data_IF_091252060997
#
_entry.id   IF_091252060997
#
_cell.length_a   1.000
_cell.length_b   1.000
_cell.length_c   1.000
_cell.angle_alpha   90.00
_cell.angle_beta   90.00
_cell.angle_gamma   90.00
#
_symmetry.space_group_name_H-M   'P 1'
#
loop_
_entity.id
_entity.type
_entity.pdbx_description
1 polymer ?
#
# COMPACT_ATOMS: atom_id res chain seq x y z
N UNK A 1 -54.31 6.96 -29.55
CA UNK A 1 -53.60 6.87 -28.11
C UNK A 1 -52.19 5.60 -27.46
N UNK A 2 -51.23 5.82 -27.06
CA UNK A 2 -50.24 5.08 -26.69
C UNK A 2 -49.14 4.68 -27.57
N UNK A 3 -48.20 5.82 -27.30
CA UNK A 3 -46.43 5.98 -27.43
C UNK A 3 -45.88 5.27 -26.44
N UNK A 4 -44.97 4.53 -26.70
CA UNK A 4 -43.75 4.25 -26.26
C UNK A 4 -43.56 4.53 -24.61
N UNK A 5 -42.57 2.88 -24.69
CA UNK A 5 -41.36 2.77 -23.52
C UNK A 5 -40.35 2.24 -23.75
N UNK A 6 -39.46 2.92 -23.64
CA UNK A 6 -37.85 2.82 -23.70
C UNK A 6 -37.44 2.54 -22.32
N UNK A 7 -36.64 1.60 -21.70
CA UNK A 7 -35.57 2.50 -20.44
C UNK A 7 -34.26 2.29 -20.79
N UNK A 8 -33.67 3.16 -20.80
CA UNK A 8 -32.29 3.39 -20.69
C UNK A 8 -31.97 3.78 -19.35
N UNK A 9 -30.71 3.33 -19.04
CA UNK A 9 -29.80 3.18 -17.65
C UNK A 9 -30.00 4.61 -16.54
N UNK A 10 -29.87 4.46 -15.44
CA UNK A 10 -30.55 5.55 -14.53
C UNK A 10 -29.17 7.02 -14.40
N UNK A 11 -29.65 7.51 -15.06
CA UNK A 11 -29.02 8.96 -15.04
C UNK A 11 -29.38 9.72 -13.70
N UNK A 12 -28.41 9.99 -12.60
CA UNK A 12 -28.59 10.73 -11.67
C UNK A 12 -29.44 11.90 -11.75
N UNK A 13 -30.67 12.22 -11.01
CA UNK A 13 -31.27 13.51 -11.18
C UNK A 13 -30.43 14.44 -11.11
N UNK A 14 -29.83 15.50 -11.88
CA UNK A 14 -29.27 16.49 -12.26
C UNK A 14 -30.52 17.71 -12.17
N UNK A 15 -30.87 18.24 -10.88
CA UNK A 15 -31.96 19.38 -10.60
C UNK A 15 -31.02 20.24 -11.38
N UNK A 16 -32.09 21.19 -12.09
CA UNK A 16 -31.98 22.09 -13.26
C UNK A 16 -31.44 23.25 -12.84
N UNK A 17 -30.97 23.82 -11.75
CA UNK A 17 -30.96 25.03 -10.79
C UNK A 17 -29.59 25.60 -10.40
N UNK A 18 -28.31 24.41 -10.59
CA UNK A 18 -27.02 24.53 -10.79
C UNK A 18 -26.69 25.43 -11.87
N UNK A 19 -25.99 26.39 -11.61
CA UNK A 19 -25.23 27.14 -13.17
C UNK A 19 -24.40 26.00 -13.81
N UNK A 20 -23.46 25.69 -15.05
CA UNK A 20 -23.19 24.90 -15.50
C UNK A 20 -21.59 25.78 -15.04
N UNK A 21 -21.49 25.30 -13.89
CA UNK A 21 -20.10 25.58 -13.19
C UNK A 21 -18.87 24.79 -13.75
N UNK A 22 -18.17 25.61 -14.59
CA UNK A 22 -17.05 25.18 -14.94
C UNK A 22 -16.22 24.75 -14.24
N UNK A 23 -15.76 23.42 -14.24
CA UNK A 23 -14.67 22.69 -13.01
C UNK A 23 -13.96 22.03 -14.06
N UNK A 24 -12.37 22.31 -13.21
CA UNK A 24 -11.40 21.43 -13.77
C UNK A 24 -11.58 19.89 -13.50
N UNK A 25 -11.41 19.26 -14.40
CA UNK A 25 -11.38 17.87 -14.62
C UNK A 25 -10.19 17.03 -13.48
N UNK A 26 -10.68 16.10 -12.72
CA UNK A 26 -9.44 15.41 -12.00
C UNK A 26 -9.42 14.46 -12.11
N UNK A 27 -8.30 13.98 -12.36
CA UNK A 27 -7.29 12.83 -12.89
C UNK A 27 -6.89 12.25 -11.61
N UNK A 28 -7.89 11.16 -10.67
CA UNK A 28 -7.22 10.31 -9.34
C UNK A 28 -6.16 9.46 -10.17
N UNK A 29 -5.10 9.39 -9.28
CA UNK A 29 -4.44 7.83 -9.32
C UNK A 29 -4.16 7.12 -7.79
N UNK A 30 -4.60 6.20 -8.21
CA UNK A 30 -4.38 5.02 -7.04
C UNK A 30 -3.12 4.93 -6.42
N UNK A 31 -2.34 4.65 -5.27
CA UNK A 31 -1.33 3.92 -4.39
C UNK A 31 -1.52 2.51 -4.83
N UNK A 32 -0.68 2.01 -4.48
CA UNK A 32 0.10 0.35 -4.60
C UNK A 32 -1.59 0.11 -4.30
N UNK A 33 -1.78 -1.34 -4.43
CA UNK A 33 -2.98 -2.24 -4.20
C UNK A 33 -4.25 -1.33 -4.21
N UNK A 34 -4.58 -0.26 -4.73
CA UNK A 34 -5.64 0.48 -4.93
C UNK A 34 -6.93 0.59 -5.49
N UNK A 35 -6.20 -0.30 -6.92
CA UNK A 35 -7.42 -0.34 -7.89
C UNK A 35 -7.26 -2.22 -7.79
N UNK A 36 -8.71 -2.81 -8.34
CA UNK A 36 -9.18 -3.94 -8.80
C UNK A 36 -8.54 -4.59 -9.59
N UNK A 37 -7.98 -5.83 -9.55
CA UNK A 37 -7.37 -6.89 -10.57
C UNK A 37 -8.75 -7.74 -10.93
N UNK A 38 -8.58 -8.26 -11.78
CA UNK A 38 -8.85 -9.10 -12.80
C UNK A 38 -8.01 -9.93 -13.38
N UNK A 39 -7.99 -11.70 -13.49
CA UNK A 39 -7.47 -11.99 -14.01
C UNK A 39 -8.12 -12.76 -15.41
N UNK A 40 -7.84 -12.84 -16.68
CA UNK A 40 -8.58 -13.07 -17.97
C UNK A 40 -7.83 -14.33 -19.09
N UNK A 41 -9.02 -15.27 -19.07
CA UNK A 41 -8.26 -16.05 -19.24
C UNK A 41 -8.28 -16.13 -21.12
N UNK A 42 -7.10 -16.26 -21.65
CA UNK A 42 -6.45 -16.50 -23.01
C UNK A 42 -7.49 -17.19 -24.18
N UNK A 43 -7.93 -18.28 -23.30
CA UNK A 43 -8.60 -19.25 -24.17
C UNK A 43 -10.26 -18.67 -24.31
N UNK A 44 -10.91 -18.37 -23.26
CA UNK A 44 -12.40 -17.96 -23.58
C UNK A 44 -12.73 -16.49 -22.77
N UNK A 45 -11.26 -15.63 -22.83
CA UNK A 45 -11.86 -14.28 -22.56
C UNK A 45 -12.29 -13.86 -20.77
N UNK A 46 -13.11 -15.19 -20.32
CA UNK A 46 -13.50 -14.99 -19.04
C UNK A 46 -12.83 -14.28 -18.14
N UNK A 47 -13.60 -13.00 -17.47
CA UNK A 47 -12.75 -12.69 -16.50
C UNK A 47 -13.06 -12.93 -14.78
N UNK A 48 -11.81 -13.08 -13.85
CA UNK A 48 -12.04 -13.40 -12.67
C UNK A 48 -11.54 -12.24 -11.72
N UNK A 49 -12.37 -11.61 -10.82
CA UNK A 49 -11.92 -10.54 -9.47
C UNK A 49 -10.84 -11.79 -8.84
N UNK A 50 -9.22 -11.08 -8.93
CA UNK A 50 -8.49 -11.60 -8.24
C UNK A 50 -7.74 -10.97 -6.90
N UNK A 51 -7.87 -9.45 -6.86
CA UNK A 51 -7.59 -8.08 -6.29
C UNK A 51 -9.07 -7.41 -6.39
N UNK A 52 -9.26 -6.62 -5.13
CA UNK A 52 -9.57 -7.28 -3.89
C UNK A 52 -10.46 -8.19 -3.17
N UNK A 53 -10.45 -9.33 -2.93
CA UNK A 53 -11.38 -10.19 -3.44
C UNK A 53 -11.60 -11.18 -1.59
N UNK A 54 -12.68 -11.30 -1.54
CA UNK A 54 -12.79 -12.04 0.08
C UNK A 54 -12.49 -13.63 0.20
N UNK A 55 -13.95 -13.77 -0.81
CA UNK A 55 -13.65 -15.88 -0.84
C UNK A 55 -12.60 -15.94 -1.77
N UNK A 56 -12.42 -17.33 -1.30
CA UNK A 56 -10.88 -17.86 -1.97
C UNK A 56 -9.74 -17.16 -1.90
N UNK A 57 -9.80 -16.00 -0.99
CA UNK A 57 -8.24 -14.75 -1.71
C UNK A 57 -7.66 -15.38 -2.01
N UNK A 58 -6.91 -15.97 -1.19
CA UNK A 58 -5.22 -16.51 -1.21
C UNK A 58 -5.39 -17.20 -1.91
N UNK A 59 -6.20 -18.46 -2.27
CA UNK A 59 -5.74 -19.68 -3.14
C UNK A 59 -6.07 -18.79 -4.86
N UNK A 60 -6.49 -18.12 -4.83
CA UNK A 60 -6.98 -17.48 -6.23
C UNK A 60 -5.61 -16.62 -6.79
N UNK A 61 -5.20 -15.43 -5.61
CA UNK A 61 -3.91 -14.86 -5.41
C UNK A 61 -2.70 -15.97 -5.99
N UNK A 62 -2.69 -16.85 -5.43
CA UNK A 62 -1.98 -17.94 -5.38
C UNK A 62 -1.28 -18.41 -6.91
N UNK A 63 -2.72 -19.00 -7.32
CA UNK A 63 -2.81 -19.30 -9.00
C UNK A 63 -2.75 -18.28 -9.95
N UNK A 64 -3.14 -17.10 -9.89
CA UNK A 64 -3.24 -15.84 -10.55
C UNK A 64 -2.23 -14.55 -10.95
N UNK A 65 -2.02 -14.23 -9.65
CA UNK A 65 -1.03 -12.89 -9.33
C UNK A 65 0.24 -13.16 -9.02
N UNK A 66 0.79 -14.63 -8.38
CA UNK A 66 1.91 -13.87 -8.55
C UNK A 66 3.34 -14.57 -9.52
N UNK A 67 4.38 -13.89 -9.29
CA UNK A 67 5.01 -12.97 -10.45
C UNK A 67 6.34 -13.33 -10.12
N UNK A 68 7.08 -13.27 -11.03
CA UNK A 68 8.87 -12.80 -11.18
C UNK A 68 9.10 -12.04 -11.70
N UNK A 69 10.07 -10.87 -11.22
CA UNK A 69 10.52 -9.79 -11.94
C UNK A 69 11.27 -10.59 -13.03
N UNK A 70 11.24 -9.49 -14.68
CA UNK A 70 12.16 -10.51 -15.61
C UNK A 70 13.00 -8.80 -15.73
N UNK A 71 14.81 -9.12 -15.65
CA UNK A 71 15.33 -7.59 -15.88
C UNK A 71 15.50 -7.31 -17.08
N UNK A 72 15.16 -8.22 -18.24
CA UNK A 72 15.09 -7.92 -19.68
C UNK A 72 14.18 -7.71 -20.19
N UNK A 73 13.07 -7.63 -19.60
CA UNK A 73 11.56 -6.93 -20.18
C UNK A 73 11.32 -5.52 -19.07
N UNK A 74 11.63 -5.66 -18.34
CA UNK A 74 11.38 -4.22 -17.14
C UNK A 74 9.78 -4.74 -16.50
N UNK A 75 9.43 -6.09 -16.40
CA UNK A 75 8.20 -6.40 -16.00
C UNK A 75 8.17 -7.41 -15.16
N UNK A 76 7.11 -7.67 -14.13
CA UNK A 76 6.81 -8.38 -13.35
C UNK A 76 5.61 -9.56 -14.16
N UNK A 77 5.90 -10.73 -13.93
CA UNK A 77 5.83 -11.82 -15.26
C UNK A 77 4.60 -12.47 -14.22
N UNK A 78 3.42 -12.95 -14.25
CA UNK A 78 2.70 -13.96 -13.95
C UNK A 78 3.26 -15.13 -13.88
N UNK A 79 3.07 -15.64 -13.15
CA UNK A 79 3.72 -17.51 -13.44
C UNK A 79 2.60 -18.21 -14.38
N UNK A 80 0.84 -17.61 -13.97
CA UNK A 80 0.52 -18.42 -14.60
C UNK A 80 0.35 -17.98 -15.99
N UNK A 81 0.45 -18.83 -16.83
CA UNK A 81 0.61 -18.79 -18.48
C UNK A 81 -0.35 -18.83 -19.10
N UNK A 82 -1.82 -19.43 -18.62
CA UNK A 82 -3.03 -19.28 -18.97
C UNK A 82 -3.73 -18.15 -19.09
N UNK A 83 -3.72 -16.90 -18.25
CA UNK A 83 -4.40 -15.60 -18.21
C UNK A 83 -3.51 -14.92 -18.15
N UNK A 84 -3.81 -13.90 -18.15
CA UNK A 84 -3.35 -12.09 -18.23
C UNK A 84 -3.86 -11.48 -16.96
N UNK A 85 -3.65 -10.66 -15.87
CA UNK A 85 -3.95 -9.48 -15.26
C UNK A 85 -4.38 -8.20 -15.87
N UNK A 86 -5.33 -7.93 -15.57
CA UNK A 86 -6.25 -7.20 -16.47
C UNK A 86 -6.93 -6.22 -15.42
N UNK A 87 -6.44 -4.55 -15.58
CA UNK A 87 -7.32 -3.82 -14.55
C UNK A 87 -8.67 -3.22 -15.14
N UNK A 88 -10.13 -3.77 -14.72
CA UNK A 88 -11.34 -3.54 -15.02
C UNK A 88 -11.31 -1.79 -15.87
N UNK A 89 -12.05 -2.02 -16.86
CA UNK A 89 -12.23 -0.47 -17.77
C UNK A 89 -13.58 0.23 -17.23
N UNK A 90 -14.09 -0.07 -16.28
CA UNK A 90 -15.15 0.52 -15.65
C UNK A 90 -14.81 1.63 -14.69
N UNK A 91 -15.72 2.46 -14.08
CA UNK A 91 -15.28 3.69 -13.16
C UNK A 91 -14.48 3.83 -12.16
N UNK A 92 -13.53 2.50 -12.05
CA UNK A 92 -12.64 2.11 -11.32
C UNK A 92 -11.84 1.64 -11.77
N UNK A 93 -10.59 2.25 -12.86
CA UNK A 93 -9.64 1.74 -13.80
C UNK A 93 -8.57 3.38 -13.68
N UNK A 94 -7.74 3.40 -12.84
CA UNK A 94 -6.63 4.10 -11.91
C UNK A 94 -5.79 3.92 -13.08
N UNK A 95 -5.86 3.95 -14.33
CA UNK A 95 -4.53 3.72 -15.06
C UNK A 95 -4.10 5.25 -15.76
N UNK A 96 -3.36 5.81 -14.15
CA UNK A 96 -2.89 7.18 -14.43
C UNK A 96 -1.29 7.08 -13.79
N UNK A 97 -0.99 6.07 -13.36
CA UNK A 97 1.11 6.07 -12.99
C UNK A 97 1.64 6.86 -14.07
N UNK A 98 1.77 6.06 -15.01
CA UNK A 98 2.61 5.91 -16.28
C UNK A 98 2.34 7.33 -17.18
N UNK A 99 1.63 8.71 -16.68
CA UNK A 99 1.12 10.43 -17.11
C UNK A 99 1.76 10.67 -16.11
N UNK A 100 2.30 10.49 -14.71
CA UNK A 100 2.87 11.17 -13.75
C UNK A 100 4.48 11.62 -14.14
N UNK A 101 5.17 11.46 -15.29
CA UNK A 101 6.23 11.95 -15.55
C UNK A 101 5.87 13.60 -15.82
N UNK A 102 6.33 14.87 -15.01
CA UNK A 102 6.48 16.04 -15.15
C UNK A 102 7.51 16.08 -16.44
N UNK A 103 6.57 15.92 -17.47
CA UNK A 103 7.47 16.40 -18.62
C UNK A 103 6.89 18.09 -19.41
N UNK A 104 6.90 18.30 -20.35
CA UNK A 104 6.41 19.76 -20.62
C UNK A 104 5.15 19.10 -21.45
N UNK A 105 4.63 18.09 -21.64
CA UNK A 105 3.25 17.64 -21.84
C UNK A 105 2.42 17.81 -20.50
N UNK A 106 2.89 17.47 -19.54
CA UNK A 106 2.38 16.84 -18.43
C UNK A 106 1.45 18.85 -18.17
N UNK A 107 2.60 19.65 -18.10
CA UNK A 107 2.63 21.01 -17.56
C UNK A 107 1.18 21.59 -18.18
N UNK A 108 0.82 21.05 -19.94
CA UNK A 108 0.37 21.47 -20.81
C UNK A 108 -1.30 21.71 -20.13
N UNK A 109 -1.69 20.19 -19.66
CA UNK A 109 -2.69 19.48 -19.35
C UNK A 109 -3.21 19.35 -17.74
N UNK A 110 -1.83 19.86 -16.75
CA UNK A 110 -1.92 19.33 -15.18
C UNK A 110 -1.68 21.23 -14.51
N UNK A 111 -2.53 21.58 -14.42
CA UNK A 111 -2.26 22.98 -13.12
C UNK A 111 -2.24 23.13 -12.00
N UNK A 112 -2.87 21.81 -11.28
CA UNK A 112 -2.49 21.63 -9.85
C UNK A 112 -2.52 20.22 -9.75
N UNK A 113 -1.19 19.52 -8.62
CA UNK A 113 -1.06 18.37 -8.47
C UNK A 113 -1.20 18.15 -6.29
N UNK A 114 -2.12 17.63 -6.39
CA UNK A 114 -2.44 16.99 -4.91
C UNK A 114 -2.02 16.03 -4.68
N UNK A 115 -0.89 15.64 -3.53
CA UNK A 115 -0.23 14.16 -2.89
C UNK A 115 -0.97 14.46 -1.73
N UNK A 116 -1.39 12.72 -1.69
CA UNK A 116 -2.51 12.74 -0.49
C UNK A 116 -1.51 11.14 0.13
N UNK A 117 -0.99 11.07 1.14
CA UNK A 117 -0.03 10.47 1.95
C UNK A 117 1.13 9.49 0.91
N UNK A 118 1.72 10.34 0.63
CA UNK A 118 3.04 9.90 -0.84
C UNK A 118 4.13 9.82 0.15
N UNK A 119 4.63 8.32 0.22
CA UNK A 119 6.37 7.98 0.71
C UNK A 119 7.53 8.55 0.34
N UNK A 120 7.46 9.98 0.18
CA UNK A 120 8.50 10.10 -0.58
C UNK A 120 9.51 9.93 -0.63
N UNK A 121 9.93 9.79 0.98
CA UNK A 121 11.33 9.18 1.59
C UNK A 121 11.21 7.89 1.59
N UNK A 122 10.55 7.12 1.12
CA UNK A 122 10.16 5.33 1.69
C UNK A 122 9.34 5.40 2.85
N UNK A 123 8.65 4.07 3.09
CA UNK A 123 8.10 3.80 4.41
C UNK A 123 8.70 2.16 5.18
N UNK A 124 9.88 3.17 6.07
CA UNK A 124 11.15 1.72 6.76
C UNK A 124 10.46 1.16 6.94
N UNK A 125 9.64 0.92 8.33
CA UNK A 125 9.40 -0.54 8.77
C UNK A 125 8.36 -1.33 7.85
N UNK A 126 7.40 -0.63 7.21
CA UNK A 126 6.25 -1.50 6.80
C UNK A 126 7.07 -2.39 5.25
N UNK A 127 8.20 -1.52 4.65
CA UNK A 127 8.51 -1.91 3.06
C UNK A 127 9.73 -3.03 3.81
N UNK A 128 10.55 -2.85 4.73
CA UNK A 128 11.50 -3.62 5.30
C UNK A 128 10.67 -5.75 5.94
N UNK A 129 9.23 -4.97 6.59
CA UNK A 129 8.86 -6.01 7.15
C UNK A 129 8.40 -6.74 5.86
N UNK A 130 7.96 -6.11 4.94
CA UNK A 130 7.13 -6.21 3.66
C UNK A 130 8.05 -7.54 3.02
N UNK A 131 9.47 -6.97 2.84
CA UNK A 131 10.60 -7.69 1.93
C UNK A 131 10.79 -9.00 2.78
N UNK A 132 10.79 -9.17 3.85
CA UNK A 132 11.38 -9.76 4.93
C UNK A 132 10.44 -11.17 4.99
N UNK A 133 8.87 -10.43 5.95
CA UNK A 133 8.10 -11.54 6.36
C UNK A 133 6.69 -11.26 5.50
N UNK A 134 6.64 -10.46 4.44
CA UNK A 134 5.09 -9.93 4.09
C UNK A 134 4.49 -8.88 4.62
N UNK A 135 3.26 -8.44 4.23
CA UNK A 135 2.15 -8.06 4.90
C UNK A 135 0.81 -8.44 5.08
N UNK A 136 0.35 -8.06 6.24
CA UNK A 136 -1.15 -8.56 6.23
C UNK A 136 -1.99 -6.92 6.75
N UNK A 137 -3.04 -7.27 5.77
CA UNK A 137 -4.14 -5.85 6.07
C UNK A 137 -5.03 -5.74 7.50
N UNK A 138 -4.98 -6.99 7.80
CA UNK A 138 -6.40 -7.25 9.03
C UNK A 138 -5.55 -8.66 9.73
N UNK A 139 -5.74 -8.46 10.85
CA UNK A 139 -5.84 -9.28 12.22
C UNK A 139 -6.34 -9.88 12.70
N UNK A 140 -6.39 -10.87 13.35
CA UNK A 140 -7.03 -11.56 14.76
C UNK A 140 -8.26 -12.86 13.18
N UNK A 141 -9.48 -13.08 13.47
CA UNK A 141 -10.05 -13.97 12.68
C UNK A 141 -10.51 -13.52 11.41
N UNK A 142 -10.85 -12.09 11.14
CA UNK A 142 -11.25 -11.55 9.60
C UNK A 142 -9.82 -12.09 8.76
N UNK A 143 -8.45 -11.97 9.11
CA UNK A 143 -7.65 -12.63 8.00
C UNK A 143 -7.74 -13.54 7.53
N UNK A 144 -8.46 -14.32 8.00
CA UNK A 144 -8.83 -15.93 7.20
C UNK A 144 -9.46 -15.67 5.97
N UNK A 145 -10.19 -14.10 5.66
CA UNK A 145 -10.82 -13.80 4.37
C UNK A 145 -9.76 -12.79 3.62
N UNK A 146 -8.32 -12.98 3.69
CA UNK A 146 -7.49 -12.24 2.96
C UNK A 146 -6.39 -12.78 2.79
N UNK A 147 -5.71 -12.23 1.54
CA UNK A 147 -4.54 -13.21 0.93
C UNK A 147 -3.67 -13.21 2.37
N UNK A 148 -3.05 -14.31 2.93
CA UNK A 148 -2.12 -14.29 3.98
C UNK A 148 -0.89 -14.14 4.06
N UNK A 149 -0.29 -12.88 5.13
CA UNK A 149 1.00 -12.70 4.94
C UNK A 149 2.13 -13.45 4.29
N UNK A 150 2.57 -14.40 4.31
CA UNK A 150 2.89 -15.01 3.67
C UNK A 150 3.12 -15.26 1.84
N UNK A 151 1.52 -15.92 1.66
CA UNK A 151 1.17 -15.91 0.18
C UNK A 151 1.57 -14.49 -0.34
N UNK A 152 1.37 -13.48 0.72
CA UNK A 152 1.70 -11.99 0.33
C UNK A 152 3.02 -11.69 -0.11
N UNK A 153 4.25 -11.76 1.10
CA UNK A 153 5.76 -12.21 0.75
C UNK A 153 6.41 -12.18 -0.68
N UNK A 154 5.38 -13.55 -1.02
CA UNK A 154 6.46 -14.37 -2.30
C UNK A 154 5.65 -13.64 -3.30
N UNK A 155 4.69 -12.79 -3.05
CA UNK A 155 4.67 -11.20 -4.33
C UNK A 155 5.46 -10.38 -4.65
N UNK A 156 6.07 -10.10 -3.44
CA UNK A 156 6.31 -8.55 -2.61
C UNK A 156 7.60 -8.46 -2.98
N UNK A 157 8.68 -9.45 -2.54
CA UNK A 157 9.65 -9.90 -2.82
C UNK A 157 9.95 -9.80 -4.54
N UNK A 158 9.39 -10.07 -5.71
CA UNK A 158 9.26 -9.50 -6.87
C UNK A 158 8.90 -8.19 -7.62
N UNK A 159 8.29 -7.85 -6.48
CA UNK A 159 7.68 -6.22 -6.88
C UNK A 159 8.65 -5.03 -6.99
N UNK A 160 8.91 -4.15 -8.34
CA UNK A 160 9.60 -3.40 -7.76
C UNK A 160 8.93 -2.37 -7.23
N UNK A 161 7.91 -1.72 -7.03
CA UNK A 161 7.68 -0.46 -6.49
C UNK A 161 7.44 -1.02 -4.67
N UNK A 162 7.99 -1.78 -4.17
CA UNK A 162 8.33 -2.74 -2.83
C UNK A 162 9.91 -1.64 -2.72
N UNK A 163 10.51 -1.77 -3.21
CA UNK A 163 12.44 -1.84 -3.42
C UNK A 163 12.10 -0.63 -3.59
N UNK A 164 11.13 0.31 -4.45
CA UNK A 164 11.56 1.61 -4.42
C UNK A 164 11.18 2.70 -3.74
N UNK A 165 9.97 2.02 -2.40
CA UNK A 165 9.49 2.56 -1.27
C UNK A 165 10.86 2.25 0.63
N UNK A 166 11.95 1.29 -0.40
CA UNK A 166 12.85 1.27 1.15
C UNK A 166 13.29 2.90 1.05
N UNK A 167 13.92 3.11 2.42
CA UNK A 167 14.05 4.10 3.08
C UNK A 167 15.41 4.85 2.09
N UNK A 168 15.12 5.70 1.77
CA UNK A 168 16.11 6.44 1.01
C UNK A 168 17.13 6.70 2.02
N UNK A 169 18.41 6.00 1.44
CA UNK A 169 19.86 6.09 1.62
C UNK A 169 20.32 7.94 1.67
N UNK A 170 20.05 8.83 0.55
CA UNK A 170 20.26 9.83 0.72
C UNK A 170 20.05 10.85 1.30
N UNK A 171 18.28 10.84 2.15
CA UNK A 171 17.77 11.36 2.91
C UNK A 171 18.29 11.58 4.08
N UNK A 172 18.27 12.99 4.90
CA UNK A 172 18.69 13.34 6.21
C UNK A 172 17.77 13.01 7.35
N UNK A 173 17.14 11.51 7.67
CA UNK A 173 16.57 11.29 8.27
C UNK A 173 16.81 11.91 10.13
N UNK A 174 15.79 12.21 10.88
CA UNK A 174 16.21 13.04 11.98
C UNK A 174 16.86 12.04 13.02
N UNK A 175 16.63 10.59 12.39
CA UNK A 175 16.91 9.92 13.11
C UNK A 175 16.90 8.24 12.26
N UNK A 176 17.79 7.35 11.66
CA UNK A 176 18.21 6.67 10.76
C UNK A 176 17.31 5.43 11.19
N UNK A 177 16.24 5.11 9.93
CA UNK A 177 15.64 4.03 10.28
C UNK A 177 16.37 2.76 10.10
N UNK A 178 15.95 1.61 11.03
CA UNK A 178 16.52 0.15 11.01
C UNK A 178 16.26 -0.79 11.34
N UNK A 179 17.14 -2.09 10.55
CA UNK A 179 16.81 -3.52 10.78
C UNK A 179 17.46 -3.78 11.87
N UNK A 180 17.46 -4.75 12.89
CA UNK A 180 17.40 -4.84 14.45
C UNK A 180 17.51 -7.02 14.02
N UNK A 181 18.10 -7.03 14.67
CA UNK A 181 18.19 -8.42 14.86
C UNK A 181 18.96 -8.89 16.46
N UNK A 182 18.40 -9.84 17.04
CA UNK A 182 19.20 -10.30 18.48
C UNK A 182 19.70 -12.04 17.48
N UNK A 183 21.07 -12.22 18.25
CA UNK A 183 21.66 -12.89 17.42
C UNK A 183 22.87 -13.57 18.46
N UNK A 184 22.95 -14.69 18.21
CA UNK A 184 24.57 -15.24 19.15
C UNK A 184 25.73 -15.12 18.52
N UNK A 185 26.28 -14.54 19.66
CA UNK A 185 27.63 -14.38 18.90
C UNK A 185 28.89 -15.22 20.31
N UNK A 186 29.88 -16.00 19.57
CA UNK A 186 30.58 -16.60 20.45
C UNK A 186 32.31 -15.59 20.81
N UNK A 187 32.34 -14.48 21.98
CA UNK A 187 33.19 -14.04 22.35
C UNK A 187 34.05 -14.79 23.51
N UNK A 188 35.38 -15.26 23.24
CA UNK A 188 35.95 -15.54 24.47
C UNK A 188 35.45 -16.66 25.12
N UNK A 189 35.29 -17.69 24.17
CA UNK A 189 34.49 -18.83 25.01
C UNK A 189 33.06 -19.23 25.80
N UNK A 190 32.47 -17.80 25.82
CA UNK A 190 31.03 -17.17 26.70
C UNK A 190 30.12 -17.25 25.24
N UNK A 191 29.26 -17.61 25.24
CA UNK A 191 28.05 -17.84 24.00
C UNK A 191 27.07 -16.33 24.73
N UNK A 192 27.31 -15.25 24.26
CA UNK A 192 26.17 -14.12 24.88
C UNK A 192 25.48 -13.59 23.42
N UNK A 193 24.22 -13.12 23.46
CA UNK A 193 23.46 -12.62 22.62
C UNK A 193 23.35 -10.90 22.76
N UNK A 194 23.33 -10.47 20.91
CA UNK A 194 23.89 -9.28 20.61
C UNK A 194 22.78 -8.68 19.81
N UNK A 195 22.31 -7.36 20.00
CA UNK A 195 21.71 -6.89 18.93
C UNK A 195 22.19 -6.35 18.13
N UNK A 196 22.08 -6.79 17.22
CA UNK A 196 22.78 -5.72 15.73
C UNK A 196 21.80 -5.07 15.15
N UNK A 197 22.27 -4.02 14.21
CA UNK A 197 21.53 -2.93 13.90
C UNK A 197 22.07 -2.63 12.28
N UNK A 198 21.08 -2.69 11.41
CA UNK A 198 21.21 -2.22 10.08
C UNK A 198 21.01 -0.81 9.62
N UNK A 199 21.18 -0.12 8.72
CA UNK A 199 20.70 0.98 8.15
C UNK A 199 20.52 0.74 6.87
N UNK A 200 20.09 2.09 5.98
CA UNK A 200 19.48 1.58 4.79
C UNK A 200 20.56 1.09 3.37
N UNK A 201 21.34 1.11 3.80
CA UNK A 201 22.75 1.10 2.93
C UNK A 201 22.90 -0.88 3.36
N UNK A 202 23.39 -0.48 4.59
CA UNK A 202 23.85 -2.01 5.55
C UNK A 202 22.50 -3.49 5.19
N UNK A 203 21.56 -2.77 5.42
CA UNK A 203 19.73 -3.58 4.99
C UNK A 203 20.39 -4.61 4.19
N UNK A 204 20.48 -3.94 2.87
CA UNK A 204 21.00 -4.84 1.46
C UNK A 204 21.93 -5.85 1.77
N UNK A 205 22.95 -6.34 2.61
CA UNK A 205 23.33 -7.59 2.64
C UNK A 205 22.35 -8.53 3.76
N UNK A 206 21.58 -7.55 4.81
CA UNK A 206 20.57 -8.11 5.51
C UNK A 206 19.84 -8.96 4.55
N UNK A 207 19.21 -7.86 3.23
CA UNK A 207 17.90 -8.80 3.05
C UNK A 207 18.66 -10.30 1.93
N UNK A 208 20.01 -10.09 1.62
CA UNK A 208 21.13 -11.66 0.57
C UNK A 208 20.86 -12.08 1.73
N UNK A 209 21.27 -12.24 2.66
CA UNK A 209 21.48 -13.31 3.80
C UNK A 209 19.81 -14.05 3.95
N UNK A 210 18.83 -13.28 4.11
CA UNK A 210 17.86 -13.42 4.92
C UNK A 210 17.18 -14.24 3.37
N UNK A 211 17.21 -13.88 2.88
CA UNK A 211 16.20 -14.33 1.52
C UNK A 211 17.02 -15.25 0.66
N UNK A 212 18.36 -15.79 1.01
CA UNK A 212 19.08 -16.64 0.18
C UNK A 212 18.56 -18.23 -0.19
N UNK A 213 17.63 -18.35 0.69
CA UNK A 213 16.75 -19.53 0.67
C UNK A 213 15.52 -19.67 0.69
N UNK A 214 14.76 -18.34 -0.14
CA UNK A 214 13.13 -18.34 0.22
C UNK A 214 13.14 -18.95 -0.75
N UNK A 215 12.03 -19.48 -1.50
CA UNK A 215 11.30 -20.24 -2.63
C UNK A 215 9.80 -20.65 -2.31
N UNK A 216 9.09 -20.26 -3.85
CA UNK A 216 8.03 -20.30 -3.95
C UNK A 216 7.69 -21.79 -4.26
N UNK A 217 6.56 -22.55 -4.17
CA UNK A 217 6.40 -23.60 -4.47
C UNK A 217 4.25 -22.96 -5.46
N UNK A 218 5.06 -23.97 -6.57
CA UNK A 218 3.91 -23.11 -7.63
C UNK A 218 3.61 -24.53 -8.32
N UNK A 219 2.42 -24.98 -8.33
CA UNK A 219 1.87 -26.19 -8.79
C UNK A 219 3.11 -27.45 -8.96
N UNK A 220 3.98 -27.35 -7.76
CA UNK A 220 4.86 -28.42 -7.88
C UNK A 220 6.10 -28.08 -7.72
N UNK A 221 6.41 -27.45 -8.66
CA UNK A 221 7.71 -26.76 -8.56
C UNK A 221 8.11 -25.63 -7.71
N UNK A 222 9.10 -25.84 -7.51
CA UNK A 222 10.09 -24.79 -6.48
C UNK A 222 10.83 -24.19 -7.34
N UNK A 223 10.64 -22.61 -7.32
CA UNK A 223 11.10 -21.20 -7.80
C UNK A 223 11.93 -20.47 -6.86
N UNK A 224 12.79 -20.58 -6.83
CA UNK A 224 14.04 -19.78 -6.22
C UNK A 224 13.47 -17.94 -6.61
N UNK A 225 13.12 -17.29 -4.91
CA UNK A 225 12.91 -15.76 -5.09
C UNK A 225 13.61 -15.29 -4.12
N UNK A 226 15.25 -15.21 -4.51
CA UNK A 226 16.33 -15.04 -3.78
C UNK A 226 16.00 -12.97 -3.30
N UNK A 227 16.86 -12.03 -2.71
CA UNK A 227 16.82 -10.76 -2.52
C UNK A 227 16.95 -10.19 -4.12
N UNK A 228 16.25 -9.54 -4.56
CA UNK A 228 16.49 -9.39 -6.18
C UNK A 228 17.27 -7.90 -6.40
N UNK A 229 18.44 -8.16 -6.72
CA UNK A 229 19.56 -7.14 -7.01
C UNK A 229 18.81 -6.66 -8.17
N UNK A 230 18.48 -7.04 -9.11
CA UNK A 230 17.82 -6.43 -10.71
C UNK A 230 16.54 -5.00 -10.11
N UNK A 231 15.86 -5.77 -9.49
CA UNK A 231 14.74 -5.02 -9.09
C UNK A 231 15.42 -3.77 -8.33
N UNK A 232 16.27 -4.11 -7.28
CA UNK A 232 17.40 -2.89 -6.79
C UNK A 232 18.13 -1.88 -7.35
N UNK A 233 18.67 -2.18 -8.37
CA UNK A 233 19.03 -1.16 -9.06
C UNK A 233 17.99 -0.78 -10.19
N UNK A 234 16.81 -1.20 -10.52
CA UNK A 234 16.00 -0.32 -10.85
C UNK A 234 15.47 0.93 -9.98
N UNK A 235 15.11 0.43 -8.41
CA UNK A 235 14.51 1.44 -7.73
C UNK A 235 15.47 2.28 -7.13
N UNK A 236 16.76 2.08 -7.39
CA UNK A 236 18.14 3.07 -7.36
C UNK A 236 17.62 4.16 -8.44
N UNK A 237 17.83 3.71 -10.12
CA UNK A 237 17.47 4.28 -10.57
C UNK A 237 16.30 5.25 -10.57
N UNK A 238 15.16 4.89 -10.36
CA UNK A 238 13.85 5.43 -9.85
C UNK A 238 13.95 6.63 -8.73
N UNK A 239 15.02 6.47 -7.85
CA UNK A 239 15.11 7.05 -6.92
C UNK A 239 15.81 8.25 -7.26
N UNK A 240 17.25 8.15 -8.17
CA UNK A 240 17.72 8.93 -8.67
C UNK A 240 17.07 10.21 -9.47
N UNK A 241 16.29 9.53 -10.47
CA UNK A 241 15.04 10.53 -11.00
C UNK A 241 14.08 11.55 -9.97
N UNK A 242 13.19 10.67 -9.10
CA UNK A 242 12.23 11.58 -8.21
C UNK A 242 13.64 12.18 -7.46
N UNK A 243 14.57 12.05 -7.13
CA UNK A 243 15.84 13.03 -6.54
C UNK A 243 16.01 14.03 -6.91
N UNK A 244 16.17 14.11 -7.76
CA UNK A 244 16.68 15.04 -8.97
C UNK A 244 15.17 16.07 -9.62
N UNK A 245 14.17 15.26 -9.57
CA UNK A 245 12.71 15.87 -9.75
C UNK A 245 12.49 17.28 -9.56
N UNK A 246 11.88 18.30 -10.45
CA UNK A 246 11.19 19.51 -10.27
C UNK A 246 9.97 19.67 -10.73
N UNK A 247 9.23 20.50 -10.61
CA UNK A 247 8.03 20.40 -10.49
C UNK A 247 8.26 21.53 -12.11
N UNK A 248 7.21 21.55 -13.21
CA UNK A 248 7.22 22.54 -14.35
C UNK A 248 6.45 23.78 -14.02
N UNK A 249 6.66 24.54 -14.30
CA UNK A 249 6.52 26.05 -14.29
C UNK A 249 4.72 26.06 -14.65
N UNK A 250 3.86 26.74 -13.62
CA UNK A 250 3.08 26.45 -14.23
C UNK A 250 2.03 25.86 -12.68
N UNK A 251 2.57 24.82 -12.47
CA UNK A 251 1.90 23.64 -11.57
C UNK A 251 1.78 24.27 -10.33
N UNK A 252 0.96 24.04 -9.64
CA UNK A 252 0.27 24.34 -8.37
C UNK A 252 0.24 23.29 -7.26
N UNK A 253 1.60 22.89 -6.68
CA UNK A 253 1.57 21.33 -5.62
C UNK A 253 0.96 21.84 -4.19
N UNK A 254 0.65 20.75 -4.01
CA UNK A 254 -0.15 20.66 -2.91
C UNK A 254 -0.03 19.30 -2.08
N UNK A 255 0.37 19.19 -0.83
CA UNK A 255 0.34 17.93 0.19
C UNK A 255 -0.21 17.69 1.48
N UNK A 256 -0.80 16.38 1.43
CA UNK A 256 -1.60 15.89 2.92
C UNK A 256 -0.92 14.97 3.46
N UNK A 257 -0.47 14.77 4.40
CA UNK A 257 0.23 13.67 4.83
C UNK A 257 -0.84 13.30 6.27
N UNK A 258 -0.38 12.38 6.95
CA UNK A 258 -1.30 11.62 8.14
C UNK A 258 -0.47 12.15 9.60
N UNK A 259 -0.68 12.22 10.28
CA UNK A 259 0.09 12.53 11.17
C UNK A 259 -0.68 11.88 12.92
N UNK A 260 0.04 11.74 14.19
CA UNK A 260 -0.54 10.96 15.23
C UNK A 260 -1.02 9.93 15.33
N UNK A 261 -0.49 9.30 14.38
CA UNK A 261 -0.41 7.75 14.71
C UNK A 261 0.81 6.93 14.76
N UNK A 262 1.12 6.17 15.57
CA UNK A 262 2.29 5.40 15.53
C UNK A 262 2.60 4.46 14.65
N UNK A 263 4.14 5.44 14.01
CA UNK A 263 3.63 4.60 12.35
C UNK A 263 5.21 3.46 12.78
N UNK A 264 5.26 2.41 11.88
CA UNK A 264 6.43 1.34 12.08
C UNK A 264 7.82 2.25 11.57
N UNK A 265 8.79 2.22 12.13
CA UNK A 265 10.14 2.84 12.00
C UNK A 265 11.25 1.57 11.78
N UNK A 266 11.37 1.40 12.57
CA UNK A 266 12.39 0.45 12.81
C UNK A 266 11.72 -1.22 12.71
N UNK A 267 12.52 -2.60 12.50
CA UNK A 267 11.94 -3.56 12.43
C UNK A 267 12.91 -4.29 13.19
N UNK A 268 12.17 -5.37 14.46
CA UNK A 268 13.35 -6.18 15.44
C UNK A 268 12.78 -7.56 14.86
N UNK A 269 13.59 -8.22 14.96
CA UNK A 269 13.64 -9.69 14.93
C UNK A 269 14.63 -10.60 16.03
N UNK A 270 13.73 -11.78 16.25
CA UNK A 270 14.41 -12.54 17.33
C UNK A 270 14.26 -11.68 19.15
N UNK A 271 14.73 -12.34 19.82
CA UNK A 271 14.79 -11.65 21.29
C UNK A 271 16.00 -11.99 21.81
N UNK A 272 16.49 -11.24 22.67
CA UNK A 272 17.69 -11.83 23.73
C UNK A 272 17.42 -13.45 24.50
N UNK A 273 16.35 -13.73 24.57
CA UNK A 273 16.02 -15.22 24.95
C UNK A 273 16.10 -16.16 23.87
N UNK A 274 15.45 -15.82 22.57
CA UNK A 274 15.34 -16.35 21.18
C UNK A 274 16.22 -16.06 20.35
N UNK A 275 17.37 -15.52 20.10
CA UNK A 275 17.97 -14.90 19.10
C UNK A 275 17.68 -15.66 17.65
N UNK A 276 18.07 -15.48 16.72
CA UNK A 276 18.16 -15.91 15.12
C UNK A 276 19.15 -16.35 14.73
N UNK A 277 19.76 -17.45 14.71
CA UNK A 277 21.12 -17.94 14.59
C UNK A 277 21.43 -18.31 12.95
N UNK A 278 20.22 -18.12 12.26
CA UNK A 278 20.41 -18.00 10.72
C UNK A 278 19.35 -16.81 10.55
N UNK A 279 20.28 -16.15 10.02
CA UNK A 279 19.25 -14.73 9.23
C UNK A 279 18.85 -15.45 8.18
N UNK A 280 18.07 -16.04 7.64
CA UNK A 280 17.17 -17.07 6.61
C UNK A 280 16.08 -17.22 7.64
N UNK A 281 16.32 -17.49 9.00
CA UNK A 281 14.75 -17.62 9.72
C UNK A 281 14.25 -16.67 9.94
N UNK A 282 14.82 -14.97 9.69
CA UNK A 282 13.65 -13.88 10.32
C UNK A 282 12.64 -13.75 8.86
N UNK A 283 12.89 -14.99 7.68
CA UNK A 283 11.69 -14.85 7.30
C UNK A 283 10.37 -15.54 7.48
N UNK A 284 10.93 -16.06 8.96
CA UNK A 284 9.55 -16.81 9.30
C UNK A 284 9.31 -16.76 10.86
N UNK A 285 9.62 -15.62 11.32
CA UNK A 285 9.56 -14.54 12.38
C UNK A 285 8.78 -13.62 12.31
N UNK A 286 8.05 -13.01 13.32
CA UNK A 286 7.23 -11.65 13.29
C UNK A 286 8.23 -10.95 14.09
N UNK A 287 8.23 -9.31 13.16
CA UNK A 287 8.65 -7.94 13.95
C UNK A 287 8.62 -7.81 15.38
N UNK A 288 8.97 -6.89 15.78
CA UNK A 288 8.59 -6.22 16.38
C UNK A 288 8.62 -4.75 15.89
N UNK A 289 8.20 -3.85 16.16
CA UNK A 289 8.63 -2.34 15.74
C UNK A 289 8.91 -1.37 16.81
N UNK A 290 9.69 -0.20 16.01
CA UNK A 290 9.36 1.09 17.18
C UNK A 290 9.32 1.87 16.27
N UNK A 291 8.36 3.39 16.64
CA UNK A 291 7.22 3.66 16.36
C UNK A 291 8.38 5.49 15.88
N UNK A 292 7.31 6.22 15.00
CA UNK A 292 7.47 7.30 14.95
C UNK A 292 6.07 8.03 14.76
N UNK A 293 6.15 9.43 14.73
CA UNK A 293 4.82 9.96 13.87
C UNK A 293 4.62 9.93 12.59
N UNK A 294 3.48 9.61 12.25
CA UNK A 294 3.04 9.46 11.03
C UNK A 294 1.69 9.22 10.68
N UNK A 295 1.28 8.08 9.89
CA UNK A 295 -0.30 7.75 9.84
C UNK A 295 -0.56 6.09 9.98
N UNK A 296 0.25 5.28 10.57
CA UNK A 296 0.46 4.06 10.49
C UNK A 296 0.74 3.13 9.53
N UNK A 297 1.64 4.15 8.43
CA UNK A 297 2.27 3.16 7.20
C UNK A 297 3.41 4.19 6.85
N UNK A 298 3.56 5.37 7.07
CA UNK A 298 4.41 6.40 5.91
C UNK A 298 4.67 7.55 6.95
N UNK A 299 6.12 7.58 7.28
CA UNK A 299 6.25 8.66 8.71
C UNK A 299 6.19 9.68 8.15
N UNK A 300 5.57 10.92 9.01
CA UNK A 300 5.13 11.92 8.84
C UNK A 300 6.16 12.85 8.14
N UNK A 301 7.46 12.72 8.87
CA UNK A 301 9.05 13.45 8.56
C UNK A 301 8.97 13.01 6.42
N UNK A 302 8.72 11.71 6.36
CA UNK A 302 9.03 11.48 4.53
C UNK A 302 7.96 11.86 4.09
N UNK A 303 6.28 11.53 4.65
CA UNK A 303 5.70 12.19 3.59
C UNK A 303 5.50 13.64 3.22
N UNK A 304 6.18 14.60 4.31
CA UNK A 304 6.25 15.48 4.10
C UNK A 304 7.50 16.33 3.21
N UNK A 305 8.69 15.09 2.90
CA UNK A 305 9.88 15.79 2.62
C UNK A 305 9.41 15.65 1.07
N UNK A 306 9.00 15.83 0.17
CA UNK A 306 8.70 16.32 -1.04
C UNK A 306 9.33 17.13 -2.04
N UNK A 307 10.14 17.54 -1.40
CA UNK A 307 11.28 18.73 -1.94
C UNK A 307 10.91 19.84 -2.95
N UNK A 308 9.56 19.58 -3.17
CA UNK A 308 8.58 20.71 -4.14
C UNK A 308 8.38 22.13 -3.59
N UNK A 309 8.56 23.15 -4.21
CA UNK A 309 7.59 24.27 -3.39
C UNK A 309 6.04 24.19 -3.17
N UNK A 310 5.80 23.32 -2.37
CA UNK A 310 4.33 23.33 -2.72
C UNK A 310 3.61 24.70 -2.06
N UNK A 311 2.25 24.87 -2.71
CA UNK A 311 1.34 25.88 -1.89
C UNK A 311 1.33 25.75 -0.63
N UNK A 312 0.90 24.51 -0.05
CA UNK A 312 -0.01 24.10 1.21
C UNK A 312 0.71 22.67 1.63
N UNK A 313 1.01 22.47 2.62
CA UNK A 313 1.38 21.16 3.27
C UNK A 313 0.25 20.84 4.49
N UNK A 314 -0.44 19.93 4.53
CA UNK A 314 -1.24 20.16 5.53
C UNK A 314 -1.37 18.40 6.19
N UNK A 315 -0.61 18.41 7.53
CA UNK A 315 -0.43 17.02 8.46
C UNK A 315 -2.20 16.89 8.93
N UNK A 316 -2.75 16.17 8.83
CA UNK A 316 -4.19 15.63 9.45
C UNK A 316 -4.13 14.09 10.06
N UNK A 317 -4.39 14.93 11.12
CA UNK A 317 -4.38 13.11 12.43
C UNK A 317 -5.27 12.02 12.13
N UNK A 318 -4.97 11.50 11.09
CA UNK A 318 -5.49 10.06 10.45
C UNK A 318 -5.24 9.16 10.11
N UNK A 319 -5.36 7.67 10.00
CA UNK A 319 -4.31 6.40 9.40
C UNK A 319 -4.39 6.63 8.04
N UNK A 320 -3.11 6.44 7.23
CA UNK A 320 -3.00 6.10 6.10
C UNK A 320 -4.15 5.72 5.45
N UNK A 321 -5.05 4.47 5.25
CA UNK A 321 -6.40 4.59 4.76
C UNK A 321 -7.64 5.53 5.31
N UNK A 322 -7.67 6.21 6.37
CA UNK A 322 -8.52 7.13 7.21
C UNK A 322 -8.31 8.43 6.42
N UNK A 323 -7.45 8.74 6.12
CA UNK A 323 -7.49 10.03 5.46
C UNK A 323 -8.13 10.41 3.95
N UNK A 324 -8.38 9.23 2.93
CA UNK A 324 -9.17 8.47 2.18
C UNK A 324 -10.77 9.53 2.13
N UNK A 325 -11.01 8.95 3.73
CA UNK A 325 -12.79 9.44 4.67
C UNK A 325 -12.83 10.20 5.57
N UNK A 326 -11.53 11.37 5.40
CA UNK A 326 -11.45 12.44 6.59
C UNK A 326 -11.54 13.07 5.54
N UNK A 327 -13.28 13.98 6.72
CA UNK A 327 -13.84 15.46 6.32
C UNK A 327 -12.69 16.67 5.99
N UNK A 328 -11.70 16.59 7.06
CA UNK A 328 -10.77 17.60 6.65
C UNK A 328 -10.05 17.53 5.19
N UNK A 329 -9.61 16.72 5.12
CA UNK A 329 -8.93 15.86 3.99
C UNK A 329 -9.83 16.62 2.44
N UNK A 330 -11.07 16.03 2.56
CA UNK A 330 -12.15 16.91 1.49
C UNK A 330 -12.44 18.20 1.13
N UNK A 331 -12.11 18.81 2.85
CA UNK A 331 -12.51 20.16 2.80
C UNK A 331 -11.27 20.89 2.38
N UNK A 332 -9.85 20.27 2.41
CA UNK A 332 -8.56 20.70 1.79
C UNK A 332 -8.94 20.75 0.09
N UNK A 333 -9.10 19.50 -0.51
CA UNK A 333 -9.19 19.48 -1.91
C UNK A 333 -10.19 20.15 -2.11
N UNK A 334 -11.36 20.27 -1.85
CA UNK A 334 -12.18 21.17 -2.34
C UNK A 334 -11.91 22.28 -2.83
N UNK A 335 -11.51 23.05 -1.47
CA UNK A 335 -10.86 24.50 -1.41
C UNK A 335 -9.73 24.87 -2.37
N UNK A 336 -8.65 23.78 -2.85
CA UNK A 336 -7.47 23.51 -3.78
C UNK A 336 -8.14 23.71 -5.21
N UNK A 337 -9.01 22.65 -5.07
CA UNK A 337 -10.51 23.03 -6.44
C UNK A 337 -11.18 24.07 -6.61
N UNK A 338 -11.22 24.71 -5.92
CA UNK A 338 -12.07 26.37 -6.14
C UNK A 338 -13.67 25.69 -5.86
N UNK A 339 -13.84 24.31 -4.90
CA UNK A 339 -15.29 24.23 -5.11
C UNK A 339 -15.72 25.36 -3.50
N UNK A 340 -17.25 26.33 -3.85
CA UNK A 340 -17.16 26.70 -2.77
C UNK A 340 -18.17 25.34 -2.07
N UNK A 341 -17.69 24.94 -0.63
CA UNK A 341 -18.62 24.86 0.21
C UNK A 341 -19.63 25.47 0.29
N UNK A 342 -21.14 24.69 -0.54
CA UNK A 342 -22.32 24.95 -0.14
C UNK A 342 -23.05 24.88 1.65
N UNK A 343 -22.93 25.56 2.41
CA UNK A 343 -23.32 25.46 3.86
C UNK A 343 -24.61 24.57 3.55
N UNK A 344 -24.56 22.81 3.45
CA UNK A 344 -25.22 22.01 3.64
C UNK A 344 -26.68 22.38 4.64
N UNK A 345 -27.40 23.26 4.43
CA UNK A 345 -28.76 22.97 5.47
C UNK A 345 -29.52 22.05 5.48
N UNK A 346 -28.77 20.89 6.50
CA UNK A 346 -29.37 19.75 7.11
C UNK A 346 -29.71 18.59 6.02
N UNK A 347 -29.05 17.34 6.26
CA UNK A 347 -29.80 16.67 5.04
C UNK A 347 -31.11 15.71 5.83
N UNK A 348 -32.00 16.17 4.24
CA UNK A 348 -33.40 15.87 4.21
C UNK A 348 -32.96 13.94 4.68
N UNK A 349 -33.76 13.28 5.67
CA UNK A 349 -33.46 11.77 5.92
C UNK A 349 -34.09 11.35 4.50
N UNK A 350 -33.12 10.80 3.94
CA UNK A 350 -33.73 9.63 2.85
C UNK A 350 -34.12 8.07 4.10
N UNK A 351 -35.02 8.29 3.80
CA UNK A 351 -35.53 6.45 4.69
C UNK A 351 -35.05 5.44 3.32
N UNK A 352 -33.56 5.32 3.80
CA UNK A 352 -33.09 3.96 3.85
C UNK A 352 -32.91 3.11 4.87
N UNK A 353 -33.39 1.68 4.99
CA UNK A 353 -33.46 1.17 6.80
C UNK A 353 -32.48 0.85 6.71
N UNK A 354 -32.13 1.55 7.61
CA UNK A 354 -30.74 1.21 8.48
C UNK A 354 -30.71 0.25 9.30
N UNK A 355 -29.98 -0.91 9.11
CA UNK A 355 -30.13 -1.95 9.64
C UNK A 355 -29.47 -0.93 11.10
N UNK A 356 -29.40 -0.89 12.29
CA UNK A 356 -29.19 -0.83 13.56
C UNK A 356 -27.53 -0.75 13.99
N UNK A 357 -27.14 0.51 14.20
CA UNK A 357 -25.26 0.16 14.66
C UNK A 357 -25.60 -0.36 16.17
N UNK A 358 -25.13 -1.41 16.33
CA UNK A 358 -24.62 -1.61 18.10
C UNK A 358 -23.32 -1.03 18.34
N UNK A 359 -24.28 -0.56 19.47
CA UNK A 359 -23.33 0.40 20.26
C UNK A 359 -22.47 -0.60 21.32
N UNK A 360 -21.47 0.00 22.05
CA UNK A 360 -20.45 -0.85 22.30
C UNK A 360 -20.88 -1.05 24.00
N UNK A 361 -20.92 -2.41 24.07
CA UNK A 361 -21.35 -2.63 25.86
C UNK A 361 -21.61 -4.10 25.94
N UNK A 362 -20.76 -5.33 25.77
CA UNK A 362 -21.22 -6.74 25.76
C UNK A 362 -20.03 -7.81 26.06
N UNK A 363 -19.05 -7.10 26.66
CA UNK A 363 -17.97 -8.39 27.64
C UNK A 363 -18.41 -9.28 28.33
N UNK A 364 -19.70 -9.28 28.71
CA UNK A 364 -19.48 -10.45 29.92
C UNK A 364 -20.64 -11.57 29.33
N UNK A 365 -21.43 -11.77 28.12
CA UNK A 365 -22.55 -12.87 28.62
C UNK A 365 -22.16 -14.20 26.94
N UNK A 366 -21.05 -13.48 26.47
CA UNK A 366 -20.43 -14.69 25.62
C UNK A 366 -19.53 -16.20 26.32
N UNK A 367 -19.28 -15.83 27.43
CA UNK A 367 -18.49 -17.05 28.10
C UNK A 367 -19.70 -18.33 28.93
N UNK A 368 -20.96 -18.22 29.06
CA UNK A 368 -21.67 -19.41 29.80
C UNK A 368 -22.65 -20.46 28.78
N UNK A 369 -22.47 -20.11 26.84
CA UNK A 369 -22.74 -20.84 26.36
C UNK A 369 -22.11 -21.68 25.35
N UNK A 370 -21.16 -22.18 25.91
CA UNK A 370 -20.03 -23.43 25.11
C UNK A 370 -19.60 -24.48 25.93
N UNK A 371 -20.26 -24.89 27.11
CA UNK A 371 -19.89 -25.34 27.98
C UNK A 371 -20.70 -26.27 27.86
N UNK A 372 -21.27 -27.20 26.86
CA UNK A 372 -22.15 -28.30 27.04
C UNK A 372 -22.39 -28.39 25.22
N UNK A 373 -21.52 -28.71 24.82
CA UNK A 373 -21.67 -29.45 23.45
C UNK A 373 -20.21 -30.08 23.05
N UNK A 374 -19.48 -31.00 23.78
CA UNK A 374 -18.37 -31.94 23.41
C UNK A 374 -19.19 -33.23 25.04
N UNK A 375 -19.54 -34.17 24.19
CA UNK A 375 -19.65 -35.29 24.33
C UNK A 375 -20.35 -35.93 23.76
#
# INVERSE_FOLDING_TARGET
>A
MLRDFCCGPCLGNRSSDDPDVDRDPVLLVSGIGGSILHSKGKKFGFETRVWVRLLLADLEFKKKIWSVYNPKTGYTEALDKSSEIVVPDDDYGLYAIDILDPSWLFSKFVSKWICIACPFQGAPGCVNDALLTGLQFVEGFESNFFVSRWTMHQLLVECPSVYEMLANPDFKWEKQPQIKVWRKQTDDEEICTKLESYGPVESISFFEAALRNNELNYDGNKVALPFNYSILKWASGTRHLVNNAQLPEGITFYNIYGTSFDTPFDVCYGTETSPIEDLSEVCQSMPEYSYVDGDGTVPAESAKADWFPAAERVGVAASHRGLLCDKTVFQHIQKWLGVKQSVSKHPRKSKVADASPCLPGGESALREHFSHVVN
#
